data_IF_339312180840
#
_entry.id   IF_339312180840
#
_cell.length_a   1.000
_cell.length_b   1.000
_cell.length_c   1.000
_cell.angle_alpha   90.00
_cell.angle_beta   90.00
_cell.angle_gamma   90.00
#
_symmetry.space_group_name_H-M   'P 1'
#
loop_
_entity.id
_entity.type
_entity.pdbx_description
1 polymer ?
#
# COMPACT_ATOMS: atom_id res chain seq x y z
N UNK A 1 -11.98 7.37 5.96
CA UNK A 1 -12.46 5.40 6.24
C UNK A 1 -13.73 5.06 6.95
N UNK A 2 -14.31 5.92 8.01
CA UNK A 2 -15.51 5.17 8.63
C UNK A 2 -16.40 5.80 8.02
N UNK A 3 -16.85 7.16 7.49
CA UNK A 3 -17.72 8.11 6.52
C UNK A 3 -18.20 6.81 5.57
N UNK A 4 -17.18 7.23 4.63
CA UNK A 4 -17.26 5.86 3.47
C UNK A 4 -18.01 4.48 3.85
N UNK A 5 -17.20 3.85 4.71
CA UNK A 5 -17.75 2.76 5.09
C UNK A 5 -19.19 2.67 5.53
N UNK A 6 -19.35 3.96 6.34
CA UNK A 6 -20.91 4.02 6.53
C UNK A 6 -21.99 4.66 5.64
N UNK A 7 -21.64 4.59 4.22
CA UNK A 7 -22.03 5.07 3.10
C UNK A 7 -22.72 6.57 3.17
N UNK A 8 -22.44 7.48 4.16
CA UNK A 8 -21.85 8.99 4.08
C UNK A 8 -21.32 9.69 3.37
N UNK A 9 -20.39 9.53 2.49
CA UNK A 9 -19.41 9.66 1.65
C UNK A 9 -19.54 8.81 0.31
N UNK A 10 -19.59 9.46 -0.96
CA UNK A 10 -19.30 8.99 -1.86
C UNK A 10 -17.83 8.63 -2.19
N UNK A 11 -17.19 7.54 -2.41
CA UNK A 11 -15.81 7.58 -2.86
C UNK A 11 -15.62 8.43 -4.00
N UNK A 12 -16.29 8.63 -5.00
CA UNK A 12 -16.30 9.67 -6.03
C UNK A 12 -16.07 11.46 -5.10
N UNK A 13 -16.45 11.47 -4.33
CA UNK A 13 -16.50 12.72 -3.25
C UNK A 13 -15.45 12.86 -2.75
N UNK A 14 -14.65 12.03 -2.58
CA UNK A 14 -13.70 12.14 -1.44
C UNK A 14 -12.79 13.33 -1.92
N UNK A 15 -12.20 13.35 -3.33
CA UNK A 15 -11.58 14.64 -3.48
C UNK A 15 -11.74 15.95 -3.21
N UNK A 16 -13.19 16.15 -3.71
CA UNK A 16 -13.70 16.90 -3.27
C UNK A 16 -13.61 18.02 -1.74
N UNK A 17 -14.04 16.54 -0.94
CA UNK A 17 -14.14 16.73 0.69
C UNK A 17 -13.18 17.28 1.12
N UNK A 18 -12.04 15.99 0.51
CA UNK A 18 -10.07 16.66 0.76
C UNK A 18 -10.03 18.11 0.82
N UNK A 19 -10.31 18.74 -0.55
CA UNK A 19 -10.44 20.27 -0.73
C UNK A 19 -10.81 21.11 -0.13
N UNK A 20 -12.26 21.06 0.09
CA UNK A 20 -13.46 21.69 0.60
C UNK A 20 -13.00 21.68 1.71
N UNK A 21 -13.38 20.96 3.02
CA UNK A 21 -13.27 20.34 3.96
C UNK A 21 -12.16 20.47 4.68
N UNK A 22 -11.19 19.94 3.87
CA UNK A 22 -9.74 19.91 4.66
C UNK A 22 -8.47 20.87 4.53
N UNK A 23 -8.96 21.62 3.36
CA UNK A 23 -8.10 22.37 2.42
C UNK A 23 -6.81 21.93 1.72
N UNK A 24 -6.60 20.54 2.26
CA UNK A 24 -5.76 19.38 1.23
C UNK A 24 -5.66 19.12 -0.36
N UNK A 25 -4.52 19.00 -0.96
CA UNK A 25 -4.24 18.92 -2.47
C UNK A 25 -3.95 17.53 -2.83
N UNK A 26 -3.60 17.00 -2.15
CA UNK A 26 -3.42 15.39 -2.27
C UNK A 26 -4.36 14.52 -1.56
N UNK A 27 -4.38 13.01 -1.89
CA UNK A 27 -5.57 12.33 -1.60
C UNK A 27 -4.77 11.41 -2.28
N UNK A 28 -5.12 9.94 -0.99
CA UNK A 28 -4.47 8.55 -1.09
C UNK A 28 -5.61 7.96 -1.17
N UNK A 29 -5.63 6.72 -2.38
CA UNK A 29 -7.08 6.08 -2.21
C UNK A 29 -7.26 4.41 -1.41
N UNK A 30 -8.10 3.93 -1.23
CA UNK A 30 -7.99 2.63 -0.76
C UNK A 30 -9.01 1.67 -1.75
N UNK A 31 -8.51 0.82 -1.99
CA UNK A 31 -9.25 -0.35 -3.46
C UNK A 31 -10.45 -0.46 -2.99
N UNK A 32 -11.22 -1.01 -1.82
CA UNK A 32 -11.62 -1.32 -0.93
C UNK A 32 -13.30 -0.46 -1.22
N UNK A 33 -12.81 0.46 -1.34
CA UNK A 33 -14.04 1.41 -1.36
C UNK A 33 -14.43 1.58 -3.41
N UNK A 34 -13.80 1.05 -4.43
CA UNK A 34 -14.42 0.83 -5.42
C UNK A 34 -13.46 -0.47 -6.14
N UNK A 35 -13.72 -1.37 -5.17
CA UNK A 35 -12.85 -3.20 -5.84
C UNK A 35 -13.59 -3.37 -7.24
N UNK A 36 -14.89 -3.09 -7.70
CA UNK A 36 -15.94 -3.63 -8.46
C UNK A 36 -15.39 -2.56 -9.72
N UNK A 37 -14.78 -1.70 -9.80
CA UNK A 37 -13.90 -0.52 -10.29
C UNK A 37 -13.22 -0.24 -11.38
N UNK A 38 -11.96 -1.29 -10.41
CA UNK A 38 -10.65 -1.21 -11.07
C UNK A 38 -10.35 -1.15 -12.79
N UNK A 39 -11.24 -2.16 -13.26
CA UNK A 39 -11.28 -1.90 -14.92
C UNK A 39 -12.63 -0.95 -15.46
N UNK A 40 -13.05 -0.25 -14.96
CA UNK A 40 -14.34 0.36 -15.19
C UNK A 40 -13.90 1.76 -15.50
N UNK A 41 -13.42 2.09 -16.64
CA UNK A 41 -13.19 3.07 -17.06
C UNK A 41 -13.97 4.56 -16.69
N UNK A 42 -15.11 4.21 -17.10
CA UNK A 42 -16.17 5.48 -16.83
C UNK A 42 -16.08 5.79 -15.40
N UNK A 43 -16.21 5.24 -14.54
CA UNK A 43 -15.68 5.01 -13.00
C UNK A 43 -14.17 6.23 -12.77
N UNK A 44 -13.35 5.18 -13.54
CA UNK A 44 -12.16 6.13 -13.31
C UNK A 44 -12.18 7.55 -13.81
N UNK A 45 -12.26 7.89 -15.20
CA UNK A 45 -12.56 9.14 -15.97
C UNK A 45 -13.03 9.82 -15.02
N UNK A 46 -14.60 9.31 -14.34
CA UNK A 46 -15.05 10.14 -12.98
C UNK A 46 -14.31 10.37 -12.11
N UNK A 47 -13.61 9.80 -11.39
CA UNK A 47 -13.46 10.14 -10.44
C UNK A 47 -11.49 10.94 -10.51
N UNK A 48 -10.93 10.80 -11.90
CA UNK A 48 -9.79 11.75 -12.14
C UNK A 48 -10.69 12.55 -12.26
N UNK A 49 -11.65 13.61 -12.78
CA UNK A 49 -12.21 14.87 -13.58
C UNK A 49 -12.56 15.32 -12.28
N UNK A 50 -13.55 14.50 -11.07
CA UNK A 50 -13.47 15.45 -10.00
C UNK A 50 -12.06 15.72 -9.22
N UNK A 51 -11.19 15.32 -9.44
CA UNK A 51 -9.73 15.14 -8.46
C UNK A 51 -9.27 16.71 -9.68
N UNK A 52 -9.38 16.30 -10.30
CA UNK A 52 -8.65 17.50 -11.42
C UNK A 52 -9.58 18.94 -10.78
N UNK A 53 -10.96 18.93 -11.55
CA UNK A 53 -11.43 20.06 -10.84
C UNK A 53 -11.52 20.50 -9.60
N UNK A 54 -11.24 19.86 -8.66
CA UNK A 54 -10.97 20.20 -7.16
C UNK A 54 -9.41 20.65 -7.13
N UNK A 55 -8.79 20.48 -7.93
CA UNK A 55 -7.24 20.95 -8.13
C UNK A 55 -6.39 19.72 -6.75
N UNK A 56 -6.96 19.00 -6.95
CA UNK A 56 -6.31 17.05 -5.99
C UNK A 56 -5.99 16.51 -6.27
N UNK A 57 -4.23 16.43 -6.27
CA UNK A 57 -3.69 15.35 -7.13
C UNK A 57 -3.93 13.71 -6.25
N UNK A 58 -3.99 13.04 -7.15
CA UNK A 58 -4.39 11.36 -6.74
C UNK A 58 -2.93 11.26 -6.65
N UNK A 59 -2.61 10.70 -5.14
CA UNK A 59 -0.87 10.19 -4.75
C UNK A 59 -0.89 8.95 -5.08
N UNK A 60 -1.37 8.19 -4.24
CA UNK A 60 -1.67 6.07 -4.36
C UNK A 60 -3.10 5.63 -4.13
N UNK A 61 -2.60 4.25 -4.80
CA UNK A 61 -3.79 3.62 -4.10
C UNK A 61 -3.28 2.56 -2.96
N UNK A 62 -4.36 2.69 -1.57
CA UNK A 62 -3.56 1.56 -1.04
C UNK A 62 -5.00 0.58 -1.15
N UNK A 63 -4.21 -1.22 -2.07
CA UNK A 63 -4.44 -2.31 -1.96
C UNK A 63 -4.36 -3.07 -0.75
N UNK A 64 -5.74 -3.72 -0.42
CA UNK A 64 -5.47 -4.37 0.52
C UNK A 64 -6.80 -5.75 -0.25
N UNK A 65 -6.31 -6.82 0.30
CA UNK A 65 -7.05 -8.14 -0.28
C UNK A 65 -7.18 -8.69 -1.79
N UNK A 66 -6.51 -8.46 -2.26
CA UNK A 66 -5.70 -8.94 -3.20
C UNK A 66 -5.04 -9.99 -3.68
N UNK A 67 -4.70 -10.78 -1.94
CA UNK A 67 -3.85 -11.93 -1.77
C UNK A 67 -1.90 -11.61 -1.38
N UNK A 68 -1.47 -12.77 -0.53
CA UNK A 68 -0.35 -11.76 -0.35
C UNK A 68 1.08 -12.27 -0.94
N UNK A 69 1.07 -11.39 -1.02
CA UNK A 69 2.70 -11.17 -1.91
C UNK A 69 3.71 -11.92 -1.39
N UNK A 70 3.95 -12.13 -0.08
CA UNK A 70 4.87 -13.30 0.20
C UNK A 70 4.28 -14.83 0.67
N UNK A 71 2.97 -15.11 0.39
CA UNK A 71 2.77 -16.59 0.29
C UNK A 71 3.67 -17.36 0.16
N UNK A 72 3.92 -18.78 0.68
CA UNK A 72 4.44 -19.95 0.47
C UNK A 72 3.98 -20.55 -0.40
N UNK A 73 3.08 -20.45 -0.87
CA UNK A 73 2.59 -21.48 -2.30
C UNK A 73 2.99 -20.28 -3.30
N UNK A 74 3.62 -20.80 -4.30
CA UNK A 74 4.12 -20.08 -5.64
C UNK A 74 2.94 -19.67 -6.20
N UNK A 75 1.90 -20.95 -6.13
CA UNK A 75 1.11 -20.51 -7.68
C UNK A 75 -0.33 -19.22 -6.71
N UNK A 76 -0.48 -19.13 -4.98
CA UNK A 76 -1.65 -18.72 -4.24
C UNK A 76 -0.50 -17.08 -4.63
N UNK A 77 1.26 -17.17 -4.32
CA UNK A 77 1.82 -15.68 -4.53
C UNK A 77 1.90 -15.27 -6.10
N UNK A 78 1.77 -15.97 -7.22
CA UNK A 78 1.66 -15.55 -8.50
C UNK A 78 0.12 -15.28 -8.68
N UNK A 79 -0.68 -15.56 -8.19
CA UNK A 79 -1.99 -15.11 -8.27
C UNK A 79 -2.33 -13.92 -7.81
N UNK A 80 -1.49 -13.53 -6.60
CA UNK A 80 -1.79 -12.52 -5.79
C UNK A 80 -1.09 -11.05 -6.78
N UNK A 81 -0.18 -11.53 -7.48
CA UNK A 81 0.90 -10.58 -8.79
C UNK A 81 -0.03 -9.95 -9.39
N UNK A 82 -0.86 -10.90 -9.98
CA UNK A 82 -1.76 -10.91 -10.80
C UNK A 82 -2.82 -10.21 -10.83
N UNK A 83 -3.83 -10.28 -9.48
CA UNK A 83 -4.74 -9.58 -8.86
C UNK A 83 -4.29 -8.08 -9.08
N UNK A 84 -2.99 -8.12 -8.33
CA UNK A 84 -2.57 -6.61 -8.24
C UNK A 84 -2.24 -5.75 -9.50
N UNK A 85 -2.23 -6.07 -10.55
CA UNK A 85 -2.05 -5.59 -11.36
C UNK A 85 -3.07 -4.88 -12.19
N UNK A 86 -4.45 -4.96 -12.31
CA UNK A 86 -5.41 -4.15 -12.13
C UNK A 86 -5.27 -2.83 -11.15
N UNK A 87 -4.17 -2.72 -10.76
CA UNK A 87 -4.53 -1.49 -9.45
C UNK A 87 -3.38 -0.50 -9.81
N UNK A 88 -2.29 -1.39 -10.92
CA UNK A 88 -1.07 -0.66 -10.75
C UNK A 88 -1.88 0.44 -12.27
N UNK A 89 -2.71 -0.35 -13.17
CA UNK A 89 -3.42 0.11 -14.08
C UNK A 89 -4.14 1.18 -13.86
N UNK A 90 -5.43 0.88 -12.96
CA UNK A 90 -6.00 1.76 -12.45
C UNK A 90 -5.42 3.35 -11.74
N UNK A 91 -4.19 2.92 -11.01
CA UNK A 91 -3.54 3.54 -10.34
C UNK A 91 -2.64 5.35 -11.21
N UNK A 92 -2.05 4.27 -12.63
CA UNK A 92 -1.25 5.21 -13.53
C UNK A 92 -2.68 6.00 -14.57
N UNK A 93 -3.65 5.29 -14.59
CA UNK A 93 -4.72 6.15 -15.12
C UNK A 93 -5.42 7.26 -14.40
N UNK A 94 -5.26 7.52 -12.83
CA UNK A 94 -5.53 8.83 -12.30
C UNK A 94 -4.67 9.35 -11.78
N UNK A 95 -3.32 9.23 -12.37
CA UNK A 95 -2.03 10.22 -12.62
C UNK A 95 -1.25 9.97 -10.79
N UNK A 96 -1.36 8.57 -10.02
CA UNK A 96 -0.87 8.10 -9.21
C UNK A 96 0.71 7.81 -9.63
N UNK A 97 1.55 8.41 -8.45
CA UNK A 97 2.85 7.35 -8.71
C UNK A 97 3.64 6.30 -8.35
N UNK A 98 2.22 6.03 -7.08
CA UNK A 98 2.65 4.45 -7.19
C UNK A 98 1.32 3.81 -6.42
N UNK A 99 1.00 2.47 -6.16
CA UNK A 99 0.66 1.43 -5.28
C UNK A 99 0.86 1.27 -3.94
N UNK A 100 0.23 1.01 -3.23
CA UNK A 100 0.62 0.59 -1.96
C UNK A 100 -0.26 -0.67 -1.51
N UNK A 101 1.30 -1.76 -1.18
CA UNK A 101 1.04 -3.23 -0.96
C UNK A 101 1.78 -3.74 0.65
N UNK A 102 1.24 -4.67 0.88
CA UNK A 102 1.50 -5.39 1.86
C UNK A 102 2.34 -6.51 1.50
N UNK A 103 4.03 -6.52 1.85
CA UNK A 103 4.39 -7.49 2.13
C UNK A 103 4.51 -8.87 3.20
N UNK A 104 2.86 -9.37 3.30
CA UNK A 104 2.75 -10.63 4.10
C UNK A 104 2.46 -11.68 3.51
N UNK A 105 2.63 -12.61 4.16
CA UNK A 105 3.09 -13.99 4.40
C UNK A 105 2.55 -14.67 5.61
N UNK A 106 2.37 -16.48 5.72
CA UNK A 106 2.64 -17.25 6.78
C UNK A 106 3.89 -17.76 6.98
N UNK A 107 4.47 -17.86 8.28
CA UNK A 107 5.17 -18.85 8.22
C UNK A 107 6.62 -18.21 9.03
N UNK A 108 7.44 -18.56 8.71
CA UNK A 108 8.90 -17.82 9.75
C UNK A 108 9.12 -16.35 8.81
N UNK A 109 9.82 -15.57 9.84
CA UNK A 109 10.38 -14.17 8.78
C UNK A 109 11.28 -14.52 7.78
N UNK A 110 12.01 -15.50 7.74
CA UNK A 110 12.61 -15.82 6.82
C UNK A 110 11.92 -16.30 5.65
N UNK A 111 11.24 -17.28 6.20
CA UNK A 111 10.24 -18.15 5.10
C UNK A 111 9.35 -16.65 3.62
N UNK A 112 8.84 -15.97 4.82
CA UNK A 112 7.82 -15.01 3.97
C UNK A 112 9.12 -13.95 3.75
N UNK A 113 10.21 -13.77 3.86
CA UNK A 113 11.18 -12.74 3.52
C UNK A 113 11.54 -13.02 1.82
N UNK A 114 12.01 -14.04 1.74
CA UNK A 114 12.01 -15.06 0.70
C UNK A 114 11.34 -14.70 -0.48
N UNK A 115 9.59 -15.15 -0.01
CA UNK A 115 8.28 -15.52 -0.72
C UNK A 115 8.02 -13.85 -1.05
N UNK A 116 7.95 -13.20 -0.07
CA UNK A 116 7.49 -11.80 -0.71
C UNK A 116 8.94 -10.72 -1.26
N UNK A 117 10.02 -10.83 -1.06
CA UNK A 117 11.49 -10.60 -2.10
C UNK A 117 10.42 -10.76 -3.40
N UNK A 118 10.13 -12.35 -3.93
CA UNK A 118 10.08 -12.46 -5.20
C UNK A 118 8.39 -11.76 -5.45
N UNK A 119 7.52 -11.78 -5.30
CA UNK A 119 6.36 -11.33 -5.02
C UNK A 119 6.16 -9.96 -5.20
N UNK A 120 7.17 -9.14 -4.73
CA UNK A 120 7.54 -8.04 -4.78
C UNK A 120 8.05 -7.78 -6.24
N UNK A 121 9.14 -8.21 -6.42
CA UNK A 121 9.66 -8.08 -8.19
C UNK A 121 9.16 -8.15 -9.01
N UNK A 122 8.21 -9.57 -8.94
CA UNK A 122 7.06 -9.61 -10.03
C UNK A 122 6.59 -8.75 -9.78
N UNK A 123 5.81 -8.25 -9.19
CA UNK A 123 4.97 -6.84 -9.45
C UNK A 123 5.68 -5.69 -10.65
N UNK A 124 6.58 -5.32 -9.18
CA UNK A 124 7.52 -4.13 -9.72
C UNK A 124 8.08 -4.40 -10.77
N UNK A 125 8.48 -5.73 -11.75
CA UNK A 125 9.02 -5.74 -12.82
C UNK A 125 7.33 -5.38 -13.74
N UNK A 126 6.59 -5.37 -13.47
CA UNK A 126 4.88 -5.05 -14.14
C UNK A 126 4.77 -3.42 -13.88
N UNK A 127 4.80 -3.24 -12.58
CA UNK A 127 4.42 -1.81 -12.61
C UNK A 127 5.83 -0.73 -13.48
N UNK A 128 7.08 -1.64 -13.08
CA UNK A 128 8.20 -1.06 -14.09
C UNK A 128 7.48 -0.35 -15.99
N UNK A 129 7.05 -1.66 -16.62
CA UNK A 129 6.20 -0.80 -17.74
C UNK A 129 5.69 -0.36 -17.86
N UNK A 130 4.34 0.34 -16.71
CA UNK A 130 4.04 0.82 -16.60
C UNK A 130 4.29 2.33 -16.00
N UNK A 131 5.63 2.88 -15.43
CA UNK A 131 6.41 4.28 -15.12
C UNK A 131 5.36 4.19 -13.39
N UNK A 132 5.23 2.93 -12.75
CA UNK A 132 4.62 2.94 -11.36
C UNK A 132 5.10 2.49 -10.35
N UNK A 133 5.77 2.72 -9.18
CA UNK A 133 5.85 2.31 -8.31
C UNK A 133 5.04 1.12 -7.43
N UNK A 134 6.29 0.23 -6.79
CA UNK A 134 5.51 -0.74 -6.59
C UNK A 134 6.13 -0.36 -4.59
N UNK A 135 4.90 0.13 -3.47
CA UNK A 135 5.91 0.13 -2.18
C UNK A 135 4.91 -0.35 -1.28
N UNK A 136 5.76 -0.83 0.07
CA UNK A 136 4.94 -1.71 0.92
C UNK A 136 5.09 -0.67 2.32
N UNK A 137 4.21 -0.81 2.87
CA UNK A 137 3.67 -0.04 4.13
C UNK A 137 4.46 -1.10 5.39
N UNK A 138 4.97 -0.65 6.61
CA UNK A 138 4.84 -0.92 7.51
C UNK A 138 3.73 -1.33 8.42
N UNK A 139 2.86 -2.53 7.96
CA UNK A 139 1.88 -2.89 8.37
C UNK A 139 1.59 -3.89 9.39
N UNK A 140 1.61 -4.24 10.36
CA UNK A 140 1.90 -5.58 11.55
C UNK A 140 2.55 -6.79 10.67
N UNK A 141 2.97 -7.71 11.94
CA UNK A 141 3.58 -8.91 11.49
C UNK A 141 4.71 -8.61 11.17
N UNK A 142 5.28 -9.24 10.96
CA UNK A 142 7.42 -9.53 10.07
C UNK A 142 7.46 -7.95 9.18
N UNK A 143 6.20 -6.93 8.64
CA UNK A 143 6.37 -5.50 7.68
C UNK A 143 6.63 -4.99 8.78
N UNK A 144 6.65 -5.13 9.89
CA UNK A 144 6.56 -3.94 11.11
C UNK A 144 8.17 -3.64 11.98
N UNK A 145 8.70 -4.83 11.53
CA UNK A 145 10.10 -4.87 11.92
C UNK A 145 11.10 -4.27 10.49
N UNK A 146 11.49 -2.65 10.73
CA UNK A 146 12.25 -1.96 9.64
C UNK A 146 13.52 -2.74 9.13
N UNK A 147 14.50 -3.45 9.63
CA UNK A 147 15.39 -4.01 8.97
C UNK A 147 14.88 -4.93 8.13
N UNK A 148 13.55 -5.77 8.67
CA UNK A 148 13.38 -6.78 7.67
C UNK A 148 12.69 -6.12 6.66
N UNK A 149 11.77 -5.26 6.62
CA UNK A 149 10.98 -5.19 5.37
C UNK A 149 12.46 -4.12 4.53
N UNK A 150 13.01 -3.20 4.79
CA UNK A 150 13.99 -2.89 4.54
C UNK A 150 14.93 -3.53 3.30
N UNK A 151 15.20 -5.16 3.98
CA UNK A 151 16.25 -6.51 3.51
C UNK A 151 15.10 -6.54 2.22
N UNK A 152 13.92 -6.91 2.63
CA UNK A 152 13.03 -7.60 1.86
C UNK A 152 12.92 -6.35 0.30
N UNK A 153 12.86 -5.02 0.42
CA UNK A 153 12.75 -4.26 -0.46
C UNK A 153 13.90 -4.36 -1.47
N UNK A 154 15.51 -4.24 -0.72
CA UNK A 154 16.97 -3.72 -1.25
C UNK A 154 17.05 -5.57 -2.18
N UNK A 155 16.14 -6.56 -1.92
CA UNK A 155 16.42 -8.01 -2.16
C UNK A 155 16.06 -7.67 -3.26
N UNK A 156 14.85 -7.17 -3.63
CA UNK A 156 13.85 -7.19 -5.11
C UNK A 156 15.12 -6.76 -6.17
N UNK A 157 15.99 -6.21 -5.62
CA UNK A 157 16.78 -5.19 -6.71
C UNK A 157 16.26 -4.49 -7.98
N UNK A 158 15.24 -4.02 -7.52
CA UNK A 158 14.42 -2.94 -8.32
C UNK A 158 13.60 -1.79 -8.04
N UNK A 159 14.65 -0.84 -8.41
CA UNK A 159 14.47 0.69 -8.21
C UNK A 159 13.16 0.81 -7.80
N UNK A 160 11.80 0.61 -8.48
CA UNK A 160 10.66 0.87 -8.27
C UNK A 160 10.05 0.25 -7.44
N UNK A 161 10.71 -0.22 -6.70
CA UNK A 161 10.38 -1.18 -5.19
C UNK A 161 10.59 -0.24 -4.60
N UNK A 162 9.63 -0.39 -3.40
CA UNK A 162 10.42 0.84 -2.01
C UNK A 162 9.17 0.98 -1.04
N UNK A 163 9.27 1.92 -0.15
CA UNK A 163 9.05 1.31 1.58
C UNK A 163 7.82 2.74 0.81
N UNK A 164 6.72 2.80 2.02
CA UNK A 164 5.85 3.92 2.36
C UNK A 164 6.05 4.07 4.01
N UNK A 165 7.02 4.39 4.76
CA UNK A 165 7.07 4.09 6.32
C UNK A 165 6.28 5.12 6.94
N UNK A 166 5.16 4.17 7.77
CA UNK A 166 4.02 4.44 8.46
C UNK A 166 4.78 4.59 9.75
N UNK A 167 4.76 6.03 10.48
CA UNK A 167 5.57 6.30 11.65
C UNK A 167 5.02 5.65 13.12
N UNK A 168 3.67 5.14 13.13
CA UNK A 168 3.11 4.23 14.24
C UNK A 168 2.92 2.79 14.00
N UNK A 169 3.46 2.20 12.97
CA UNK A 169 2.77 0.42 12.84
C UNK A 169 4.11 -0.09 13.20
N UNK A 170 4.51 -0.31 14.28
CA UNK A 170 5.71 -1.15 14.52
C UNK A 170 5.55 -2.38 15.26
N UNK A 171 4.68 -2.35 15.53
CA UNK A 171 3.95 -3.50 16.49
C UNK A 171 4.03 -4.70 15.59
N UNK A 172 5.05 -5.77 15.91
CA UNK A 172 5.21 -7.23 15.19
C UNK A 172 4.10 -8.28 15.84
N UNK A 173 3.93 -8.12 16.78
CA UNK A 173 3.21 -9.28 17.39
C UNK A 173 2.01 -8.65 18.62
N UNK A 174 0.64 -8.80 18.42
CA UNK A 174 -0.40 -8.48 19.30
C UNK A 174 -0.71 -9.32 19.85
N UNK A 175 -1.52 -9.13 20.96
CA UNK A 175 -2.16 -9.96 21.78
C UNK A 175 -3.80 -10.45 21.55
N UNK A 176 -3.73 -12.00 20.85
CA UNK A 176 -4.77 -12.80 20.38
C UNK A 176 -6.03 -12.40 20.68
N UNK A 177 -7.12 -11.55 19.76
CA UNK A 177 -8.28 -10.70 20.27
C UNK A 177 -8.07 -9.39 20.85
N UNK A 178 -6.82 -9.11 21.18
CA UNK A 178 -6.66 -7.72 21.77
C UNK A 178 -6.12 -6.99 20.80
N UNK A 179 -6.46 -6.31 19.91
CA UNK A 179 -5.47 -5.26 18.82
C UNK A 179 -4.92 -3.78 19.37
N UNK A 180 -5.49 -3.94 20.41
CA UNK A 180 -4.85 -2.90 20.93
C UNK A 180 -3.47 -3.32 21.72
N UNK A 181 -3.16 -3.79 22.12
CA UNK A 181 -2.20 -4.76 22.87
C UNK A 181 -1.03 -5.12 22.48
N UNK A 182 0.11 -4.30 21.99
CA UNK A 182 1.21 -4.93 21.60
C UNK A 182 2.19 -5.66 22.50
N UNK A 183 2.79 -7.06 21.95
CA UNK A 183 3.35 -7.84 22.88
C UNK A 183 4.64 -7.58 22.42
N UNK A 184 5.13 -7.15 21.31
CA UNK A 184 6.71 -7.02 20.67
C UNK A 184 6.61 -6.11 19.29
N UNK A 185 7.07 -4.75 20.25
CA UNK A 185 7.04 -3.94 19.08
C UNK A 185 8.90 -3.58 18.38
N UNK A 186 8.31 -3.45 17.07
CA UNK A 186 9.96 -2.95 16.83
C UNK A 186 10.13 -1.13 17.01
N UNK A 187 11.70 -1.08 17.82
CA UNK A 187 11.93 0.69 17.44
C UNK A 187 11.14 1.21 16.49
N UNK A 188 10.89 2.19 16.60
CA UNK A 188 9.79 3.45 16.38
C UNK A 188 10.57 4.46 15.09
N UNK A 189 11.91 4.42 15.72
CA UNK A 189 12.91 5.87 15.27
C UNK A 189 14.51 4.66 14.61
N UNK A 190 14.52 3.98 15.20
CA UNK A 190 14.81 2.95 14.31
C UNK A 190 14.47 2.00 12.74
N UNK A 191 13.30 1.85 12.79
CA UNK A 191 12.06 1.41 11.89
C UNK A 191 12.16 2.37 10.88
N UNK A 192 12.06 3.62 11.49
CA UNK A 192 11.79 4.65 10.53
C UNK A 192 13.00 4.78 9.66
N UNK A 193 14.33 4.91 10.39
CA UNK A 193 15.93 5.00 9.92
C UNK A 193 16.09 4.05 8.49
N UNK A 194 15.48 3.02 9.18
CA UNK A 194 15.53 1.39 8.28
C UNK A 194 15.11 2.12 6.60
N UNK A 195 14.07 2.15 7.11
CA UNK A 195 13.18 2.33 6.16
C UNK A 195 13.00 3.58 4.97
N UNK A 196 13.68 4.80 5.31
CA UNK A 196 14.11 6.01 4.82
C UNK A 196 14.68 5.96 3.34
N UNK A 197 16.36 4.84 3.78
CA UNK A 197 16.62 4.67 2.41
C UNK A 197 15.70 4.50 0.70
N UNK A 198 14.52 3.71 1.26
CA UNK A 198 13.76 3.05 0.27
C UNK A 198 12.40 3.72 0.00
N UNK A 199 12.65 4.95 1.13
CA UNK A 199 11.14 5.70 0.91
C UNK A 199 10.64 6.28 -0.91
N UNK A 200 9.30 5.94 -0.62
CA UNK A 200 8.69 6.82 -1.77
C UNK A 200 8.25 7.42 -1.61
N UNK A 201 7.09 7.48 -0.43
CA UNK A 201 6.51 8.54 0.34
C UNK A 201 6.56 7.89 1.79
N UNK A 202 5.95 8.38 2.62
CA UNK A 202 5.42 8.70 4.21
C UNK A 202 4.28 8.43 4.37
N UNK A 203 3.87 7.78 5.46
CA UNK A 203 2.53 8.10 6.28
C UNK A 203 3.07 8.61 7.85
N UNK A 204 3.01 10.23 7.72
CA UNK A 204 3.29 10.07 9.03
C UNK A 204 1.84 10.51 10.22
N UNK A 205 1.79 9.11 10.66
CA UNK A 205 0.80 8.99 11.42
C UNK A 205 1.20 9.59 12.67
N UNK A 206 0.37 10.60 13.75
CA UNK A 206 0.07 10.80 15.34
C UNK A 206 -0.21 10.16 16.05
N UNK A 207 -0.43 9.26 16.89
CA UNK A 207 -0.41 8.63 17.95
C UNK A 207 -0.69 9.39 19.18
#
# INVERSE_FOLDING_TARGET
HRTLKAGKLDNLDFAKVTRETYGLSGVEYVNQFFKDKAKGMAYLKDMKQRADDHGVTSVLIMCDGEGNLGDADTKKRMQAVENHRKWVDAAKFLGCHSIRVNAAGQGTAEEVAKAATEGLAKLSEYGKTQGMNVIVENHGGHSSNGEWLANVIKNTGMENCGTLPDFGNFCITREEGNWSNCLEEYDRYQGVKDLMPYAKAVSAKAN
#
